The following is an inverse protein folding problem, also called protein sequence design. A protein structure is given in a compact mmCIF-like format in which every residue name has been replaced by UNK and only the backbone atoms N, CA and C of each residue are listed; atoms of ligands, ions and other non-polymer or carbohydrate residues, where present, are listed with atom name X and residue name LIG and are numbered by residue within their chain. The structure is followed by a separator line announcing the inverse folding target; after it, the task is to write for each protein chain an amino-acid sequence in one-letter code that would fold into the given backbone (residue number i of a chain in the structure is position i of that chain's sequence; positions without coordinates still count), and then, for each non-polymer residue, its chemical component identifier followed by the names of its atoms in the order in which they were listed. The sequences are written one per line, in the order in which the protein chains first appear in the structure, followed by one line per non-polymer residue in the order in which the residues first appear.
data_IF_471650071089
#
_entry.id   IF_471650071089
#
_cell.length_a   1.000
_cell.length_b   1.000
_cell.length_c   1.000
_cell.angle_alpha   90.00
_cell.angle_beta   90.00
_cell.angle_gamma   90.00
#
_symmetry.space_group_name_H-M   'P 1'
#
loop_
_entity.id
_entity.type
_entity.pdbx_description
1 polymer ?
#
# COMPACT_ATOMS: atom_id res chain seq x y z
N UNK A 1 -7.88 -17.39 -21.88
CA UNK A 1 -8.30 -16.93 -20.35
C UNK A 1 -10.24 -16.23 -20.38
N UNK A 2 -10.84 -16.46 -19.85
CA UNK A 2 -12.27 -15.70 -19.78
C UNK A 2 -11.91 -15.05 -18.92
N UNK A 3 -12.17 -13.96 -18.96
CA UNK A 3 -11.98 -11.98 -18.51
C UNK A 3 -12.88 -12.13 -17.15
N UNK A 4 -12.72 -12.11 -16.40
CA UNK A 4 -13.28 -11.90 -14.78
C UNK A 4 -14.28 -10.84 -15.03
N UNK A 5 -15.57 -10.69 -14.12
CA UNK A 5 -16.06 -10.08 -13.97
C UNK A 5 -15.78 -9.03 -12.45
N UNK A 6 -15.87 -7.79 -12.61
CA UNK A 6 -15.43 -6.81 -11.86
C UNK A 6 -16.74 -5.57 -11.60
N UNK A 7 -17.02 -5.99 -10.17
CA UNK A 7 -18.12 -4.71 -9.61
C UNK A 7 -17.78 -4.09 -9.25
N UNK A 8 -18.09 -2.89 -9.04
CA UNK A 8 -17.46 -1.44 -7.98
C UNK A 8 -18.61 -1.55 -6.65
N UNK A 9 -18.04 -1.69 -5.60
CA UNK A 9 -19.28 -0.94 -4.83
C UNK A 9 -19.62 0.29 -4.62
N UNK A 10 -21.08 0.21 -4.36
CA UNK A 10 -22.46 1.08 -4.97
C UNK A 10 -21.54 2.48 -3.84
N UNK A 11 -21.41 2.05 -3.01
CA UNK A 11 -21.28 3.16 -1.58
C UNK A 11 -19.84 3.82 -1.78
N UNK A 12 -18.70 3.55 -2.94
CA UNK A 12 -17.82 3.98 -3.46
C UNK A 12 -17.81 5.75 -3.79
N UNK A 13 -17.24 6.68 -2.67
CA UNK A 13 -17.12 7.75 -3.53
C UNK A 13 -16.97 8.21 -4.91
N UNK A 14 -17.12 9.39 -5.40
CA UNK A 14 -17.51 9.24 -7.11
C UNK A 14 -15.83 9.86 -7.66
N UNK A 15 -14.61 9.79 -6.65
CA UNK A 15 -13.26 9.59 -7.07
C UNK A 15 -12.89 8.57 -6.78
N UNK A 16 -13.11 7.78 -6.01
CA UNK A 16 -12.80 6.06 -6.00
C UNK A 16 -13.43 5.34 -7.26
N UNK A 17 -14.57 5.16 -7.13
CA UNK A 17 -14.89 4.92 -8.66
C UNK A 17 -14.82 5.19 -9.83
N UNK A 18 -14.44 6.74 -10.32
CA UNK A 18 -13.70 7.08 -11.66
C UNK A 18 -12.17 6.30 -11.36
N UNK A 19 -11.47 6.35 -10.29
CA UNK A 19 -10.01 5.41 -10.53
C UNK A 19 -10.22 4.03 -10.67
N UNK A 20 -11.35 3.34 -10.13
CA UNK A 20 -11.67 2.20 -10.37
C UNK A 20 -11.94 2.01 -11.91
N UNK A 21 -12.72 2.90 -12.25
CA UNK A 21 -12.85 2.55 -13.67
C UNK A 21 -11.97 3.03 -14.60
N UNK A 22 -11.16 4.40 -14.44
CA UNK A 22 -9.40 3.97 -15.32
C UNK A 22 -8.59 2.86 -15.34
N UNK A 23 -8.52 2.45 -14.16
CA UNK A 23 -7.29 1.68 -13.97
C UNK A 23 -8.08 0.30 -15.11
N UNK A 24 -9.48 -0.34 -14.57
CA UNK A 24 -10.30 -1.29 -15.39
C UNK A 24 -10.01 -0.76 -16.90
N UNK A 25 -10.22 0.50 -17.49
CA UNK A 25 -10.62 0.73 -18.82
C UNK A 25 -8.72 0.35 -19.22
N UNK A 26 -7.84 0.09 -18.48
CA UNK A 26 -6.49 -0.21 -19.08
C UNK A 26 -6.40 -1.37 -19.29
N UNK A 27 -7.32 -2.32 -18.46
CA UNK A 27 -6.76 -3.97 -18.43
C UNK A 27 -8.33 -4.63 -19.07
N UNK A 28 -8.75 -4.34 -20.49
CA UNK A 28 -9.74 -4.68 -21.19
C UNK A 28 -10.20 -6.53 -21.00
N UNK A 29 -8.66 -6.71 -21.60
CA UNK A 29 -8.95 -8.50 -21.99
C UNK A 29 -8.89 -9.26 -20.32
N UNK A 30 -8.93 -8.20 -19.42
CA UNK A 30 -8.48 -9.03 -17.90
C UNK A 30 -10.06 -9.11 -17.08
N UNK A 31 -10.78 -7.86 -17.18
CA UNK A 31 -11.56 -7.96 -16.79
C UNK A 31 -13.22 -7.28 -17.62
N UNK A 32 -14.24 -7.58 -17.05
CA UNK A 32 -15.56 -7.25 -17.74
C UNK A 32 -16.48 -6.30 -16.38
N UNK A 33 -16.58 -5.33 -16.50
CA UNK A 33 -16.96 -4.54 -15.55
C UNK A 33 -19.18 -5.28 -15.95
N UNK A 34 -19.46 -5.53 -14.20
CA UNK A 34 -21.16 -5.54 -14.51
C UNK A 34 -21.07 -5.08 -13.09
N UNK A 35 -22.96 -4.83 -12.84
CA UNK A 35 -23.48 -3.91 -11.83
C UNK A 35 -23.72 -4.98 -10.98
N UNK A 36 -23.83 -6.37 -11.56
CA UNK A 36 -24.43 -7.73 -10.67
C UNK A 36 -22.91 -7.92 -9.44
N UNK A 37 -23.33 -9.03 -8.52
CA UNK A 37 -21.94 -10.08 -7.99
C UNK A 37 -20.82 -9.72 -8.82
N UNK A 38 -19.87 -9.60 -8.55
CA UNK A 38 -18.51 -9.66 -9.33
C UNK A 38 -17.45 -10.99 -8.89
N UNK A 39 -17.00 -11.34 -9.88
CA UNK A 39 -15.52 -12.60 -9.97
C UNK A 39 -14.40 -11.50 -8.47
N UNK A 40 -14.32 -10.27 -9.27
CA UNK A 40 -13.45 -9.48 -8.31
C UNK A 40 -14.38 -8.05 -7.86
N UNK A 41 -14.72 -8.02 -6.60
CA UNK A 41 -14.92 -6.65 -5.78
C UNK A 41 -14.31 -5.54 -5.83
N UNK A 42 -14.57 -4.02 -6.14
CA UNK A 42 -13.52 -3.42 -5.95
C UNK A 42 -14.33 -2.39 -4.91
N UNK A 43 -13.80 -2.41 -3.68
CA UNK A 43 -14.54 -1.55 -2.24
C UNK A 43 -13.53 -0.26 -2.10
N UNK A 44 -14.17 0.56 -2.15
CA UNK A 44 -13.81 2.10 -1.34
C UNK A 44 -13.43 2.12 -0.07
N UNK A 45 -12.17 2.60 0.71
CA UNK A 45 -11.25 2.78 1.53
C UNK A 45 -12.42 3.44 2.57
N UNK A 46 -13.27 4.00 2.44
CA UNK A 46 -13.62 5.15 3.13
C UNK A 46 -14.48 4.31 4.11
N UNK A 47 -15.05 5.37 5.29
CA UNK A 47 -14.73 4.61 6.45
C UNK A 47 -15.94 3.30 7.06
N UNK A 48 -16.01 2.40 7.47
CA UNK A 48 -16.99 0.83 7.54
C UNK A 48 -16.25 0.49 6.38
N UNK A 49 -15.43 0.36 5.72
CA UNK A 49 -14.81 -0.50 4.23
C UNK A 49 -14.93 -2.23 4.41
N UNK A 50 -14.35 -2.31 5.81
CA UNK A 50 -13.98 -3.54 6.18
C UNK A 50 -15.12 -4.42 6.30
N UNK A 51 -15.80 -3.98 6.75
CA UNK A 51 -17.35 -4.08 6.81
C UNK A 51 -18.31 -4.55 5.15
N UNK A 52 -18.14 -3.95 4.66
CA UNK A 52 -18.55 -3.90 2.92
C UNK A 52 -17.52 -4.96 2.42
N UNK A 53 -16.31 -5.19 2.55
CA UNK A 53 -15.91 -6.15 2.06
C UNK A 53 -16.07 -7.54 2.79
N UNK A 54 -16.29 -7.82 3.90
CA UNK A 54 -16.85 -8.39 4.66
C UNK A 54 -17.92 -9.16 3.72
N UNK A 55 -18.96 -8.31 3.52
CA UNK A 55 -20.17 -8.67 3.29
C UNK A 55 -20.28 -9.55 1.60
N UNK A 56 -19.23 -8.28 0.49
CA UNK A 56 -19.15 -8.42 -0.38
C UNK A 56 -18.28 -10.09 -0.41
N UNK A 57 -17.86 -10.56 0.80
CA UNK A 57 -17.00 -11.86 0.65
C UNK A 57 -17.62 -12.81 0.50
N UNK A 58 -18.93 -12.72 1.83
CA UNK A 58 -19.88 -13.53 1.70
C UNK A 58 -21.15 -13.55 0.56
N UNK A 59 -21.22 -12.23 0.06
CA UNK A 59 -21.98 -12.45 -1.02
C UNK A 59 -21.10 -13.25 -2.33
N UNK A 60 -20.14 -13.99 -2.19
CA UNK A 60 -19.43 -14.47 -3.16
C UNK A 60 -18.22 -14.18 -4.11
N UNK A 61 -17.97 -12.72 -3.43
CA UNK A 61 -16.71 -12.66 -4.58
C UNK A 61 -15.53 -13.93 -4.10
N UNK A 62 -14.74 -13.78 -5.15
CA UNK A 62 -13.33 -14.44 -5.37
C UNK A 62 -12.44 -13.76 -4.88
N UNK A 63 -12.29 -12.52 -4.87
CA UNK A 63 -11.44 -11.63 -4.65
C UNK A 63 -11.94 -10.16 -4.26
N UNK A 64 -11.07 -9.46 -3.33
CA UNK A 64 -11.97 -7.75 -2.92
C UNK A 64 -9.97 -7.44 -3.65
N UNK A 65 -10.87 -5.79 -3.84
CA UNK A 65 -9.57 -4.83 -4.16
C UNK A 65 -10.14 -3.89 -3.65
N UNK A 66 -9.48 -3.46 -2.50
CA UNK A 66 -10.05 -2.28 -1.71
C UNK A 66 -8.50 -1.35 -1.80
N UNK A 67 -9.64 -0.08 -2.45
CA UNK A 67 -8.92 1.24 -2.98
C UNK A 67 -8.60 1.96 -1.29
N UNK A 68 -7.44 2.64 -1.59
CA UNK A 68 -6.76 3.46 -0.69
C UNK A 68 -7.27 3.22 0.83
N UNK A 69 -7.61 2.16 1.71
CA UNK A 69 -7.53 1.50 2.72
C UNK A 69 -7.88 2.71 4.14
N UNK A 70 -9.26 3.43 4.46
CA UNK A 70 -9.02 4.09 5.70
C UNK A 70 -8.80 3.13 6.73
N UNK A 71 -9.06 3.88 8.33
CA UNK A 71 -9.29 3.14 9.51
C UNK A 71 -9.83 2.43 9.39
N UNK A 72 -9.31 0.90 10.18
CA UNK A 72 -10.50 0.14 10.18
C UNK A 72 -9.79 -0.89 11.89
N UNK A 73 -11.15 -1.22 12.55
CA UNK A 73 -10.78 -1.65 13.73
C UNK A 73 -10.30 -3.35 13.72
N UNK A 74 -9.84 -3.60 14.76
CA UNK A 74 -8.87 -5.16 14.31
C UNK A 74 -10.00 -6.52 14.32
N UNK A 75 -11.38 -6.05 15.07
CA UNK A 75 -12.49 -6.62 14.91
C UNK A 75 -12.89 -6.95 13.76
N UNK A 76 -12.86 -5.77 12.76
CA UNK A 76 -13.36 -5.68 11.57
C UNK A 76 -12.82 -6.40 10.39
N UNK A 77 -11.12 -5.90 10.51
CA UNK A 77 -9.85 -6.82 10.09
C UNK A 77 -10.14 -8.36 10.06
N UNK A 78 -10.46 -8.90 11.23
CA UNK A 78 -10.46 -10.08 11.86
C UNK A 78 -11.63 -10.97 11.07
N UNK A 79 -13.06 -10.14 11.27
CA UNK A 79 -14.03 -10.77 10.75
C UNK A 79 -13.70 -10.62 8.88
N UNK A 80 -12.76 -9.73 8.70
CA UNK A 80 -13.11 -9.70 7.27
C UNK A 80 -11.93 -10.81 6.62
N UNK A 81 -10.25 -11.15 7.61
CA UNK A 81 -9.97 -12.54 7.56
C UNK A 81 -10.15 -13.61 7.46
N UNK A 82 -10.88 -13.77 8.44
CA UNK A 82 -11.89 -14.90 8.95
C UNK A 82 -13.05 -15.56 7.75
N UNK A 83 -12.85 -14.53 6.54
CA UNK A 83 -14.13 -14.83 5.28
C UNK A 83 -12.95 -15.94 4.00
N UNK A 84 -11.45 -15.69 4.37
CA UNK A 84 -10.81 -16.69 3.73
C UNK A 84 -10.50 -16.01 1.91
N UNK A 85 -11.51 -14.76 2.04
CA UNK A 85 -11.69 -14.39 0.58
C UNK A 85 -10.25 -13.81 0.89
N UNK A 86 -9.20 -13.79 -1.06
CA UNK A 86 -7.83 -12.78 -0.85
C UNK A 86 -8.30 -11.42 -0.70
N UNK A 87 -7.88 -10.61 -0.35
CA UNK A 87 -7.69 -9.49 -0.10
C UNK A 87 -6.77 -8.39 -0.86
N UNK A 88 -6.77 -7.49 -1.97
CA UNK A 88 -5.54 -6.56 -2.42
C UNK A 88 -5.70 -5.26 -2.08
N UNK A 89 -5.12 -4.89 -0.51
CA UNK A 89 -5.06 -3.18 -0.62
C UNK A 89 -4.08 -2.38 -1.23
N UNK A 90 -5.06 -1.82 -2.16
CA UNK A 90 -4.40 -1.06 -3.33
C UNK A 90 -3.97 0.38 -2.09
N UNK A 91 -3.13 0.26 -1.36
CA UNK A 91 -2.22 0.97 -1.14
C UNK A 91 -1.23 2.45 -2.00
N UNK A 92 -1.19 3.49 -1.65
CA UNK A 92 -0.49 4.64 -2.60
C UNK A 92 1.31 4.26 -2.31
N UNK A 93 1.58 4.05 -2.88
CA UNK A 93 3.30 3.45 -3.46
C UNK A 93 3.41 1.54 -3.23
N UNK A 94 2.91 1.21 -2.42
CA UNK A 94 3.10 -0.18 -2.14
C UNK A 94 3.00 -1.22 -3.55
N UNK A 95 2.03 -1.11 -4.66
CA UNK A 95 2.24 -1.91 -5.52
C UNK A 95 2.83 -1.07 -7.08
N UNK A 96 3.54 -0.06 -6.41
CA UNK A 96 4.64 0.40 -7.54
C UNK A 96 5.51 -0.56 -8.27
N UNK A 97 5.87 -0.45 -9.47
CA UNK A 97 7.18 -1.41 -9.90
C UNK A 97 8.14 -0.94 -9.03
N UNK A 98 8.81 -0.43 -8.75
CA UNK A 98 9.95 0.09 -8.49
C UNK A 98 10.00 -0.65 -6.78
N UNK A 99 9.23 -0.42 -6.32
CA UNK A 99 9.12 -1.25 -5.10
C UNK A 99 9.28 -2.98 -5.22
N UNK A 100 8.61 -3.04 -6.11
CA UNK A 100 8.48 -4.69 -6.17
C UNK A 100 9.59 -5.02 -7.19
N UNK A 101 10.31 -3.95 -7.73
CA UNK A 101 11.63 -4.76 -8.13
C UNK A 101 12.19 -4.77 -7.12
N UNK A 102 12.65 -3.83 -6.21
CA UNK A 102 13.57 -3.42 -5.77
C UNK A 102 13.40 -4.79 -4.07
N UNK A 103 12.84 -4.73 -3.54
CA UNK A 103 12.55 -5.53 -2.18
C UNK A 103 13.27 -6.44 -2.30
N UNK A 104 13.25 -7.10 -3.05
CA UNK A 104 14.24 -8.67 -3.37
C UNK A 104 15.62 -8.41 -2.66
N UNK A 105 15.94 -7.05 -3.20
CA UNK A 105 17.26 -6.97 -3.11
C UNK A 105 17.59 -5.95 -1.59
N UNK A 106 16.71 -5.02 -0.96
CA UNK A 106 16.33 -4.69 0.12
C UNK A 106 15.99 -5.89 1.45
N UNK A 107 15.50 -6.99 0.88
CA UNK A 107 15.13 -7.57 1.74
C UNK A 107 16.85 -8.53 2.11
N UNK A 108 17.87 -8.69 0.87
CA UNK A 108 19.14 -9.51 1.34
C UNK A 108 20.17 -8.42 2.01
N UNK A 109 19.62 -7.40 2.12
CA UNK A 109 20.45 -5.85 2.57
C UNK A 109 19.78 -5.79 3.83
N UNK A 110 18.33 -5.70 4.61
CA UNK A 110 17.95 -6.01 5.39
C UNK A 110 18.77 -6.61 6.72
N UNK A 111 19.15 -5.90 7.60
CA UNK A 111 20.16 -6.63 8.56
C UNK A 111 19.83 -5.87 9.94
N UNK A 112 19.97 -6.23 11.38
CA UNK A 112 20.18 -5.87 12.81
C UNK A 112 20.85 -4.27 12.49
N UNK A 113 20.16 -3.39 13.04
CA UNK A 113 21.29 -1.79 13.16
C UNK A 113 20.96 -1.35 11.13
N UNK A 114 20.67 -1.55 10.50
CA UNK A 114 19.91 -1.04 9.11
C UNK A 114 19.22 -0.14 9.67
N UNK A 115 18.87 1.06 8.63
CA UNK A 115 17.86 2.08 9.13
C UNK A 115 17.36 2.12 7.47
N UNK A 116 15.53 1.97 7.48
CA UNK A 116 15.07 2.77 6.58
C UNK A 116 14.28 4.32 7.12
N UNK A 117 14.58 5.24 5.94
CA UNK A 117 13.63 6.01 6.12
C UNK A 117 12.92 6.17 4.93
N UNK A 118 11.27 6.17 5.35
CA UNK A 118 10.22 6.42 4.42
C UNK A 118 9.78 7.69 4.85
N UNK A 119 9.71 8.53 3.27
CA UNK A 119 9.25 9.90 3.59
C UNK A 119 8.12 9.75 2.35
N UNK A 120 6.79 11.03 2.87
CA UNK A 120 6.29 11.46 1.94
C UNK A 120 6.11 12.65 2.06
N UNK A 121 6.07 13.75 0.77
CA UNK A 121 5.54 15.06 0.79
C UNK A 121 4.11 14.75 0.03
N UNK A 122 3.32 15.33 0.87
CA UNK A 122 1.50 15.80 0.67
C UNK A 122 1.52 17.13 -0.13
N UNK A 123 0.54 17.21 -1.10
CA UNK A 123 -0.08 18.97 -1.36
C UNK A 123 -0.72 19.46 0.35
N UNK A 124 -1.00 20.42 0.39
CA UNK A 124 -2.21 21.35 1.33
C UNK A 124 -2.78 20.58 2.06
N UNK A 125 -3.82 19.91 1.20
CA UNK A 125 -4.75 19.45 1.77
C UNK A 125 -4.87 17.68 2.00
N UNK A 126 -3.46 17.49 2.30
CA UNK A 126 -3.08 15.66 2.36
C UNK A 126 -3.24 15.34 3.33
N UNK A 127 -3.72 14.34 3.66
CA UNK A 127 -4.36 13.26 5.30
C UNK A 127 -2.63 12.58 5.65
N UNK A 128 -2.56 13.75 6.56
CA UNK A 128 -0.82 13.09 7.56
C UNK A 128 -1.08 11.49 7.88
N UNK A 129 -2.02 11.50 8.56
CA UNK A 129 -1.80 9.63 9.02
C UNK A 129 -2.09 8.78 8.12
N UNK A 130 -2.85 8.79 6.77
CA UNK A 130 -3.44 8.03 5.51
C UNK A 130 -1.86 7.54 5.22
N UNK A 131 -1.25 8.95 4.97
CA UNK A 131 0.38 8.89 4.43
C UNK A 131 0.96 8.40 4.90
N UNK A 132 1.10 8.44 6.48
CA UNK A 132 1.67 7.66 7.63
C UNK A 132 1.75 5.92 7.63
N UNK A 133 0.02 5.58 7.01
CA UNK A 133 0.01 4.33 6.66
C UNK A 133 0.36 3.71 5.63
N UNK A 134 0.44 4.55 4.54
CA UNK A 134 1.17 4.02 3.71
C UNK A 134 2.58 3.49 3.35
N UNK A 135 2.73 4.59 3.81
CA UNK A 135 4.48 4.73 3.80
C UNK A 135 5.12 3.20 4.92
N UNK A 136 3.86 3.32 5.92
CA UNK A 136 4.56 1.72 6.41
C UNK A 136 4.00 0.84 6.36
N UNK A 137 2.79 0.68 5.38
CA UNK A 137 2.64 -0.79 4.72
C UNK A 137 3.85 -0.95 3.59
N UNK A 138 4.18 0.19 2.77
CA UNK A 138 4.82 -0.03 1.65
C UNK A 138 6.07 -0.54 2.36
N UNK A 139 6.98 0.05 3.73
CA UNK A 139 8.05 -0.51 3.97
C UNK A 139 7.93 -1.53 4.47
N UNK A 140 7.03 -2.07 5.32
CA UNK A 140 6.96 -3.72 5.66
C UNK A 140 7.36 -4.83 4.51
N UNK A 141 6.56 -4.19 3.46
CA UNK A 141 6.64 -4.82 1.99
C UNK A 141 7.76 -4.31 1.38
N UNK A 142 8.88 -3.77 1.30
CA UNK A 142 10.40 -3.19 0.93
C UNK A 142 11.25 -4.29 2.01
N UNK A 143 10.69 -4.74 3.30
CA UNK A 143 11.65 -5.58 4.18
C UNK A 143 11.38 -6.50 4.57
N UNK A 144 10.12 -7.14 3.71
CA UNK A 144 9.56 -8.00 3.93
C UNK A 144 9.32 -8.78 5.57
N UNK A 145 8.97 -7.86 6.30
CA UNK A 145 8.77 -8.10 7.87
C UNK A 145 8.01 -7.03 8.14
N UNK A 146 7.23 -7.22 9.23
CA UNK A 146 6.29 -6.38 10.13
C UNK A 146 6.84 -5.48 11.15
N UNK A 147 6.15 -4.23 11.02
CA UNK A 147 6.81 -3.31 12.14
C UNK A 147 6.52 -3.46 13.32
N UNK A 148 7.11 -3.66 14.25
CA UNK A 148 6.48 -3.92 15.54
C UNK A 148 6.38 -3.45 16.66
N UNK A 149 6.89 -2.20 16.77
CA UNK A 149 6.81 -1.47 17.26
C UNK A 149 7.20 0.44 16.82
N UNK A 150 6.02 1.30 16.30
CA UNK A 150 5.72 2.44 15.87
C UNK A 150 5.09 3.30 17.32
N UNK A 151 5.93 4.26 17.02
CA UNK A 151 5.45 5.61 18.04
C UNK A 151 6.02 6.79 17.75
N UNK A 152 4.75 7.64 18.00
CA UNK A 152 4.67 9.12 17.36
C UNK A 152 6.35 9.87 18.19
N UNK A 153 7.34 9.91 17.24
CA UNK A 153 8.61 11.04 17.57
C UNK A 153 7.79 12.73 17.58
N UNK A 154 7.30 12.93 16.29
CA UNK A 154 7.15 14.31 16.62
C UNK A 154 5.34 13.92 15.68
N UNK A 155 4.49 15.36 16.17
CA UNK A 155 3.58 15.84 15.26
C UNK A 155 2.77 17.30 15.42
N UNK A 156 2.87 17.95 14.28
CA UNK A 156 2.36 18.95 13.95
C UNK A 156 1.12 19.49 13.17
N UNK A 157 0.73 20.30 12.79
CA UNK A 157 -0.55 20.35 12.04
C UNK A 157 -0.01 19.49 10.60
N UNK A 158 1.04 20.17 10.30
CA UNK A 158 1.65 19.73 8.94
C UNK A 158 2.60 18.42 8.60
N UNK A 159 2.94 18.12 9.61
CA UNK A 159 3.99 17.08 10.15
C UNK A 159 3.64 16.08 10.96
N UNK A 160 3.98 14.57 10.19
CA UNK A 160 3.58 13.50 10.90
C UNK A 160 5.28 12.76 11.02
N UNK A 161 6.26 12.54 11.89
CA UNK A 161 6.98 11.33 12.09
C UNK A 161 6.58 10.46 13.07
N UNK A 162 7.26 9.23 12.90
CA UNK A 162 6.64 7.90 13.45
C UNK A 162 8.01 7.20 13.59
N UNK A 163 8.47 6.58 14.59
CA UNK A 163 9.30 5.74 14.85
C UNK A 163 9.42 4.08 15.08
N UNK A 164 10.20 3.36 14.68
CA UNK A 164 10.22 2.27 15.19
C UNK A 164 11.26 0.89 14.56
N UNK A 165 11.03 -0.72 14.83
CA UNK A 165 11.71 -0.86 14.29
C UNK A 165 10.77 -2.58 13.54
N UNK A 166 11.62 -3.68 13.50
CA UNK A 166 10.82 -4.75 12.84
C UNK A 166 11.42 -5.54 13.57
N UNK A 167 10.90 -7.04 13.74
CA UNK A 167 11.45 -7.88 14.59
C UNK A 167 13.12 -8.32 14.56
N UNK A 168 13.55 -7.82 12.76
CA UNK A 168 14.73 -8.16 12.82
C UNK A 168 16.36 -7.00 12.74
N UNK A 169 15.35 -6.08 13.65
CA UNK A 169 16.20 -5.26 14.14
C UNK A 169 16.61 -4.71 13.25
N UNK A 170 15.87 -3.94 12.20
CA UNK A 170 15.75 -2.61 11.39
C UNK A 170 15.39 -1.93 12.01
N UNK A 171 15.74 -0.60 11.63
CA UNK A 171 15.22 0.25 12.46
C UNK A 171 14.48 1.32 11.47
N UNK A 172 13.21 1.98 11.86
CA UNK A 172 12.51 2.25 10.51
C UNK A 172 11.93 3.93 10.61
N UNK A 173 11.93 4.86 9.83
CA UNK A 173 11.46 6.50 10.55
C UNK A 173 10.54 6.77 9.46
N UNK A 174 9.54 6.79 9.78
CA UNK A 174 7.99 7.11 8.98
C UNK A 174 7.79 8.64 9.01
N UNK A 175 8.23 9.49 7.78
CA UNK A 175 7.65 10.74 7.65
C UNK A 175 6.73 11.49 6.71
N UNK A 176 5.60 12.04 6.90
CA UNK A 176 4.60 12.39 5.88
C UNK A 176 4.42 13.90 6.44
N UNK A 177 4.86 15.02 5.79
CA UNK A 177 4.94 16.21 5.33
C UNK A 177 4.11 17.05 4.68
N UNK A 178 2.96 17.65 4.61
CA UNK A 178 2.30 18.36 3.86
C UNK A 178 2.97 19.91 3.08
N UNK A 179 3.39 20.28 2.18
CA UNK A 179 3.78 21.04 1.97
C UNK A 179 2.95 21.87 0.69
N UNK A 180 3.06 23.47 0.71
CA UNK A 180 2.32 24.23 0.21
C UNK A 180 2.20 24.51 -0.93
N UNK A 181 3.12 23.64 -1.91
CA UNK A 181 3.40 24.18 -3.03
C UNK A 181 4.09 22.61 -3.56
N UNK A 182 3.97 21.46 -3.05
CA UNK A 182 3.78 20.25 -2.95
C UNK A 182 3.60 19.28 -3.62
N UNK A 183 4.30 18.48 -4.76
CA UNK A 183 3.45 17.49 -5.54
C UNK A 183 3.97 16.34 -4.72
N UNK A 184 2.82 15.69 -4.73
CA UNK A 184 2.48 14.34 -3.68
C UNK A 184 3.85 13.11 -4.14
N UNK A 185 4.58 12.68 -3.33
CA UNK A 185 5.70 12.06 -3.75
C UNK A 185 6.02 11.16 -2.48
N UNK A 186 6.33 9.83 -2.67
CA UNK A 186 7.68 9.13 -1.69
C UNK A 186 8.97 8.43 -1.59
N UNK A 187 9.54 8.90 -1.03
CA UNK A 187 10.94 8.11 -0.80
C UNK A 187 11.45 7.26 0.49
N UNK A 188 11.98 6.24 -0.28
CA UNK A 188 12.47 5.23 0.88
C UNK A 188 13.92 4.82 0.67
N UNK A 189 14.60 5.45 1.60
CA UNK A 189 15.96 5.05 2.07
C UNK A 189 16.55 3.72 2.98
N UNK A 190 16.88 2.69 2.82
CA UNK A 190 17.90 1.80 3.11
C UNK A 190 19.35 1.68 3.45
N UNK A 191 19.44 2.21 4.75
CA UNK A 191 21.10 2.08 4.53
C UNK A 191 21.53 1.22 5.80
N UNK A 192 22.97 0.51 5.57
CA UNK A 192 23.42 -0.70 6.38
C UNK A 192 25.18 -1.02 6.17
N UNK A 193 25.91 -0.25 7.19
CA UNK A 193 27.16 -0.04 6.80
C UNK A 193 26.96 0.67 5.85
N UNK A 194 28.25 0.49 4.57
CA UNK A 194 28.89 1.12 3.30
C UNK A 194 27.41 0.42 2.45
N UNK A 195 26.67 0.04 2.75
CA UNK A 195 26.04 -0.29 1.31
C UNK A 195 24.17 0.46 1.56
N UNK A 196 23.70 0.69 0.72
CA UNK A 196 22.15 1.23 0.78
C UNK A 196 21.26 1.11 -0.72
N UNK A 197 20.23 1.00 0.16
CA UNK A 197 18.73 1.11 -1.49
C UNK A 197 17.98 2.03 -1.37
N UNK A 198 17.88 2.97 -2.61
CA UNK A 198 17.17 4.05 -2.55
C UNK A 198 15.63 4.00 -3.92
N UNK A 199 14.95 4.22 -3.43
CA UNK A 199 13.08 4.19 -4.14
C UNK A 199 12.97 5.70 -4.13
N UNK A 200 12.94 6.48 -5.36
CA UNK A 200 11.59 7.61 -5.50
C UNK A 200 10.41 7.07 -6.27
N UNK A 201 9.63 7.46 -5.80
CA UNK A 201 7.78 7.16 -6.02
C UNK A 201 7.57 8.45 -6.08
N UNK A 202 6.72 8.52 -7.07
CA UNK A 202 6.20 9.99 -7.90
C UNK A 202 4.68 10.24 -7.33
N UNK A 203 3.80 11.01 -7.40
CA UNK A 203 2.31 10.78 -6.65
C UNK A 203 1.49 9.83 -7.19
N UNK A 204 0.75 8.83 -6.41
CA UNK A 204 -0.33 7.82 -6.60
C UNK A 204 -1.08 8.63 -7.54
N UNK A 205 -1.40 7.83 -9.18
CA UNK A 205 -2.00 8.28 -10.16
C UNK A 205 -1.48 8.89 -11.36
N UNK A 206 -0.08 9.16 -11.10
CA UNK A 206 0.71 10.05 -12.08
C UNK A 206 1.56 8.85 -13.07
N UNK A 207 1.78 9.71 -14.14
CA UNK A 207 2.19 8.78 -15.25
C UNK A 207 3.76 8.79 -15.02
N UNK A 208 4.77 9.39 -14.40
CA UNK A 208 5.81 9.14 -14.03
C UNK A 208 6.27 7.72 -13.14
N UNK A 209 7.20 6.70 -13.92
CA UNK A 209 7.49 5.75 -13.01
C UNK A 209 8.46 6.03 -12.13
N UNK A 210 8.12 5.29 -11.06
CA UNK A 210 8.93 5.13 -9.88
C UNK A 210 10.39 4.72 -10.24
N UNK A 211 11.34 4.98 -9.63
CA UNK A 211 12.99 4.61 -9.39
C UNK A 211 13.13 3.99 -8.29
N UNK A 212 14.45 3.22 -8.15
CA UNK A 212 14.86 2.57 -7.71
C UNK A 212 16.58 1.98 -8.10
N UNK A 213 17.34 2.43 -7.24
CA UNK A 213 18.70 1.71 -7.18
C UNK A 213 18.99 1.40 -5.51
N UNK A 214 20.39 0.58 -6.24
CA UNK A 214 20.98 -0.13 -4.88
C UNK A 214 22.98 0.30 -5.30
N UNK A 215 23.14 0.90 -3.80
CA UNK A 215 24.58 0.91 -3.78
C UNK A 215 25.53 -0.06 -2.60
N UNK A 216 26.27 -0.68 -3.29
CA UNK A 216 27.42 -1.28 -2.89
C UNK A 216 28.90 -1.16 -2.91
N UNK A 217 29.58 -2.25 -2.95
CA UNK A 217 31.23 -2.20 -3.10
C UNK A 217 31.28 -2.15 -4.37
N UNK A 218 30.82 -2.71 -5.23
CA UNK A 218 30.79 -2.06 -6.59
C UNK A 218 30.47 -1.01 -6.55
N UNK A 219 29.67 -0.49 -6.71
CA UNK A 219 29.30 0.75 -6.92
C UNK A 219 27.21 1.02 -7.05
N UNK A 220 27.14 1.91 -7.64
CA UNK A 220 25.48 2.21 -7.45
C UNK A 220 25.26 1.34 -8.59
N UNK A 221 23.81 0.77 -8.73
CA UNK A 221 22.89 -0.15 -10.23
C UNK A 221 21.47 0.82 -9.74
N UNK A 222 21.00 1.00 -11.04
CA UNK A 222 20.05 1.45 -11.20
C UNK A 222 19.31 1.00 -12.19
N UNK A 223 17.93 0.57 -11.10
CA UNK A 223 17.15 -0.73 -12.05
C UNK A 223 16.82 -0.25 -12.94
N UNK A 224 15.80 -0.87 -13.76
CA UNK A 224 15.58 -0.76 -14.81
C UNK A 224 13.81 -0.34 -14.65
N UNK A 225 13.35 0.87 -15.32
CA UNK A 225 12.35 1.95 -15.04
C UNK A 225 11.14 0.92 -15.67
N UNK A 226 10.12 1.41 -15.28
CA UNK A 226 8.79 0.08 -15.71
C UNK A 226 7.44 1.10 -15.32
N UNK A 227 6.84 2.04 -16.75
CA UNK A 227 5.91 2.66 -16.90
C UNK A 227 4.71 1.86 -16.51
N UNK A 228 4.40 1.63 -15.17
CA UNK A 228 2.94 1.02 -14.64
C UNK A 228 2.80 1.45 -13.33
N UNK A 229 0.90 2.11 -13.43
CA UNK A 229 0.82 2.68 -12.04
C UNK A 229 0.63 1.33 -11.17
N UNK A 230 0.69 2.01 -9.96
CA UNK A 230 0.70 0.77 -8.66
C UNK A 230 -0.97 0.29 -8.60
N UNK A 231 -1.81 0.97 -9.14
CA UNK A 231 -3.13 0.55 -9.26
C UNK A 231 -3.53 -0.54 -10.14
N UNK A 232 -3.15 -0.39 -11.44
CA UNK A 232 -2.99 -1.40 -12.41
C UNK A 232 -2.17 -3.27 -11.99
N UNK A 233 -0.81 -2.29 -11.38
CA UNK A 233 0.00 -3.68 -10.48
C UNK A 233 -1.99 -4.62 -9.65
N UNK A 234 -2.18 -3.43 -7.83
CA UNK A 234 -2.76 -4.16 -7.41
C UNK A 234 -4.05 -5.02 -8.20
N UNK A 235 -4.52 -4.18 -9.50
CA UNK A 235 -5.84 -5.32 -10.17
C UNK A 235 -5.35 -6.20 -10.87
N UNK A 236 -3.77 -6.64 -11.44
CA UNK A 236 -3.46 -7.38 -11.51
C UNK A 236 -2.95 -8.57 -10.55
N UNK A 237 -2.99 -8.21 -9.23
CA UNK A 237 -2.35 -9.30 -8.06
C UNK A 237 -4.29 -9.63 -7.93
N UNK A 238 -5.25 -8.49 -7.89
CA UNK A 238 -6.30 -9.35 -7.70
C UNK A 238 -6.90 -9.84 -8.95
N UNK A 239 -6.86 -10.40 -9.94
CA UNK A 239 -7.32 -10.87 -11.04
C UNK A 239 -6.16 -12.74 -10.95
N UNK A 240 -5.00 -12.50 -10.20
CA UNK A 240 -3.83 -13.44 -10.26
C UNK A 240 -4.65 -14.35 -8.89
N UNK A 241 -5.02 -13.83 -7.91
CA UNK A 241 -5.54 -13.60 -6.61
C UNK A 241 -7.07 -14.55 -6.66
N UNK A 242 -7.97 -14.17 -7.58
CA UNK A 242 -8.69 -14.41 -8.19
C UNK A 242 -9.00 -15.80 -9.14
N UNK A 243 -8.16 -16.39 -9.01
CA UNK A 243 -7.59 -16.85 -10.26
C UNK A 243 -6.58 -18.11 -9.62
N UNK A 244 -6.51 -18.22 -8.44
CA UNK A 244 -5.53 -18.56 -7.13
C UNK A 244 -4.77 -19.11 -7.15
N UNK A 245 -3.89 -18.01 -8.00
CA UNK A 245 -2.32 -17.94 -8.25
C UNK A 245 -1.33 -16.93 -7.58
N UNK A 246 -1.70 -16.14 -6.38
CA UNK A 246 -1.22 -16.23 -5.36
C UNK A 246 -2.18 -15.46 -4.22
N UNK A 247 -1.59 -15.67 -3.04
CA UNK A 247 -2.25 -15.14 -1.79
C UNK A 247 -1.76 -14.27 -1.16
N UNK A 248 -2.51 -12.66 -1.41
CA UNK A 248 -1.94 -11.87 -0.79
C UNK A 248 -2.56 -11.53 0.58
N UNK A 249 -1.26 -11.07 1.48
CA UNK A 249 -1.53 -10.97 2.45
C UNK A 249 -1.73 -9.38 3.58
N UNK A 250 -2.30 -8.91 2.59
CA UNK A 250 -2.35 -7.26 2.83
C UNK A 250 -3.00 -7.08 4.14
N UNK A 251 -3.96 -7.82 4.40
CA UNK A 251 -5.11 -7.66 5.94
C UNK A 251 -4.24 -7.92 6.81
N UNK A 252 -3.27 -8.90 6.76
CA UNK A 252 -2.58 -9.42 7.70
C UNK A 252 -1.11 -8.10 8.09
N UNK A 253 -0.81 -7.80 7.03
CA UNK A 253 0.37 -6.63 7.11
C UNK A 253 -0.61 -5.01 7.22
N UNK A 254 -1.93 -5.04 7.59
CA UNK A 254 -2.53 -3.67 8.08
C UNK A 254 -2.53 -4.35 9.28
N UNK A 255 -3.42 -5.11 9.80
CA UNK A 255 -3.75 -5.13 11.03
C UNK A 255 -2.27 -5.73 12.10
N UNK A 256 -1.38 -6.09 11.97
CA UNK A 256 -0.11 -6.03 12.56
C UNK A 256 0.44 -4.37 12.43
N UNK A 257 -0.09 -3.98 11.50
CA UNK A 257 0.76 -2.36 11.46
C UNK A 257 -0.10 -1.69 12.19
N UNK A 258 -1.49 -1.55 12.50
CA UNK A 258 -2.58 -0.78 13.12
C UNK A 258 -2.39 -1.67 14.72
N UNK A 259 -1.80 -2.43 15.15
CA UNK A 259 -1.41 -3.16 16.46
C UNK A 259 0.47 -2.30 16.73
N UNK A 260 0.69 -2.35 16.27
CA UNK A 260 2.26 -1.92 15.82
C UNK A 260 1.74 -0.22 16.29
N UNK A 261 0.95 0.33 15.51
CA UNK A 261 0.47 1.70 15.56
C UNK A 261 -0.54 2.22 15.76
N UNK A 262 -1.03 2.44 16.98
CA UNK A 262 -2.69 2.56 17.27
C UNK A 262 -3.09 3.71 17.20
N UNK A 263 -2.43 4.86 17.42
CA UNK A 263 -2.14 6.21 16.79
C UNK A 263 -2.39 5.98 14.89
N UNK A 264 -2.31 5.05 14.39
CA UNK A 264 -2.63 5.17 12.91
C UNK A 264 -3.69 4.43 12.66
N UNK A 265 -4.90 4.35 13.77
CA UNK A 265 -6.16 3.69 13.97
C UNK A 265 -7.23 4.76 14.08
N UNK A 266 -6.80 5.44 14.26
CA UNK A 266 -7.64 6.70 14.90
C UNK A 266 -8.01 8.06 14.11
N UNK A 267 -8.93 8.06 13.34
CA UNK A 267 -9.58 9.59 12.59
C UNK A 267 -9.86 10.74 13.41
N UNK A 268 -10.05 10.27 14.53
CA UNK A 268 -10.11 11.10 15.63
C UNK A 268 -8.78 11.98 16.64
N UNK A 269 -8.08 11.78 15.78
CA UNK A 269 -6.59 12.84 16.22
C UNK A 269 -6.38 13.72 15.55
N UNK A 270 -6.64 14.39 14.79
CA UNK A 270 -6.81 15.33 14.03
C UNK A 270 -6.97 16.73 14.45
#
# INVERSE_FOLDING_TARGET
MTALTLAIDPAASPTHAAAAVAALASLPESFRRTDDAGDVVVIAGDPGWAGRATAAAHAGARTLLVLDPGPATDDDLAALAATGTPVVLDVPWRHDEAVRRVSPRIHRLAAPGALLEARATLAEDGDLPGAARALALTAQALLGSPLTELSTLARTPNHLMLTGSTATGVHVIVSALVAAHGHACATFRLVVGDRAAHVDLPAPGSAAPGRASVTDAAGREDLPVVFESGHRTAMRLARDAAHGRCAPDDVADLRSLLVAAPALADERAS
#
